data_IF_718455621925
#
_entry.id   IF_718455621925
#
_cell.length_a   1.000
_cell.length_b   1.000
_cell.length_c   1.000
_cell.angle_alpha   90.00
_cell.angle_beta   90.00
_cell.angle_gamma   90.00
#
_symmetry.space_group_name_H-M   'P 1'
#
loop_
_entity.id
_entity.type
_entity.pdbx_description
1 polymer ?
#
# COMPACT_ATOMS: atom_id res chain seq x y z
N UNK A 1 -4.86 -36.25 -0.63
CA UNK A 1 -3.93 -36.46 -0.86
C UNK A 1 -4.31 -37.05 -2.23
N UNK A 2 -3.26 -36.60 -3.17
CA UNK A 2 -2.48 -37.14 -4.61
C UNK A 2 -2.26 -38.35 -4.54
N UNK A 3 -3.13 -39.56 -4.81
CA UNK A 3 -2.77 -40.79 -5.37
C UNK A 3 -2.42 -41.00 -6.99
N UNK A 4 -0.83 -41.01 -6.97
CA UNK A 4 -0.08 -41.36 -8.26
C UNK A 4 0.16 -40.39 -9.43
N UNK A 5 0.04 -39.33 -9.00
CA UNK A 5 0.38 -37.79 -9.76
C UNK A 5 1.78 -37.80 -10.10
N UNK A 6 2.30 -37.65 -10.80
CA UNK A 6 3.93 -36.71 -11.13
C UNK A 6 3.42 -35.44 -11.15
N UNK A 7 3.54 -34.39 -10.07
CA UNK A 7 3.70 -33.10 -10.23
C UNK A 7 3.96 -32.57 -11.17
N UNK A 8 3.35 -31.77 -11.93
CA UNK A 8 3.34 -30.73 -13.62
C UNK A 8 3.92 -29.39 -13.21
N UNK A 9 3.54 -29.39 -12.10
CA UNK A 9 4.12 -27.58 -11.74
C UNK A 9 3.47 -26.94 -10.46
N UNK A 10 4.21 -25.97 -10.19
CA UNK A 10 3.72 -25.27 -8.80
C UNK A 10 3.33 -23.77 -9.50
N UNK A 11 2.76 -23.45 -8.95
CA UNK A 11 2.47 -22.06 -9.12
C UNK A 11 2.71 -21.29 -7.32
N UNK A 12 3.46 -20.10 -7.29
CA UNK A 12 4.17 -19.45 -6.39
C UNK A 12 3.12 -18.17 -6.38
N UNK A 13 2.84 -17.64 -5.54
CA UNK A 13 2.31 -16.20 -5.19
C UNK A 13 4.07 -15.41 -5.10
N UNK A 14 4.56 -14.17 -5.18
CA UNK A 14 5.83 -13.78 -5.50
C UNK A 14 6.01 -13.55 -3.76
N UNK A 15 5.05 -12.97 -3.16
CA UNK A 15 5.08 -12.29 -1.85
C UNK A 15 4.94 -13.56 -1.00
N UNK A 16 5.60 -13.37 0.29
CA UNK A 16 5.07 -14.14 1.18
C UNK A 16 5.48 -15.66 1.07
N UNK A 17 5.16 -16.05 -0.06
CA UNK A 17 5.57 -17.26 -0.73
C UNK A 17 7.02 -17.62 -1.42
N UNK A 18 7.35 -16.70 -2.19
CA UNK A 18 8.62 -16.93 -2.84
C UNK A 18 9.85 -15.89 -1.91
N UNK A 19 9.23 -14.96 -1.69
CA UNK A 19 9.93 -13.53 -0.75
C UNK A 19 9.15 -13.13 0.39
N UNK A 20 10.15 -13.30 1.41
CA UNK A 20 9.80 -12.44 3.19
C UNK A 20 9.98 -11.09 2.59
N UNK A 21 9.74 -10.49 2.62
CA UNK A 21 9.84 -8.68 2.61
C UNK A 21 9.34 -8.08 4.00
N UNK A 22 10.71 -8.04 4.60
CA UNK A 22 10.17 -7.72 5.97
C UNK A 22 10.32 -6.32 6.11
N UNK A 23 9.14 -5.58 5.77
CA UNK A 23 8.95 -3.74 5.50
C UNK A 23 8.78 -3.17 6.82
N UNK A 24 9.25 -2.27 7.67
CA UNK A 24 9.09 -1.40 9.13
C UNK A 24 8.19 -0.24 8.02
N UNK A 25 6.94 -0.64 8.10
CA UNK A 25 6.20 0.01 8.04
C UNK A 25 5.41 1.18 8.99
N UNK A 26 6.09 0.69 10.15
CA UNK A 26 6.22 1.49 11.49
C UNK A 26 7.30 2.98 11.24
N UNK A 27 8.42 2.65 10.36
CA UNK A 27 9.45 3.67 10.28
C UNK A 27 8.95 5.25 10.38
N UNK A 28 8.98 5.99 11.61
CA UNK A 28 8.68 7.10 11.43
C UNK A 28 9.53 8.18 10.53
N UNK A 29 10.77 7.44 10.17
CA UNK A 29 11.50 7.97 8.78
C UNK A 29 11.81 7.73 7.44
N UNK A 30 10.80 7.12 7.32
CA UNK A 30 9.98 6.21 6.20
C UNK A 30 8.84 7.67 5.87
N UNK A 31 8.06 7.41 6.79
CA UNK A 31 6.56 8.29 6.62
C UNK A 31 7.08 9.80 6.34
N UNK A 32 8.70 10.87 7.17
CA UNK A 32 8.98 11.60 7.36
C UNK A 32 9.43 12.12 5.71
N UNK A 33 10.18 10.83 5.37
CA UNK A 33 10.65 11.19 3.43
C UNK A 33 9.24 11.23 3.23
N UNK A 34 8.29 10.20 3.02
CA UNK A 34 7.18 10.35 2.12
C UNK A 34 6.43 11.57 2.23
N UNK A 35 6.58 11.69 3.49
CA UNK A 35 5.61 13.35 3.47
C UNK A 35 6.36 15.04 2.88
N UNK A 36 7.18 14.61 2.98
CA UNK A 36 8.40 15.71 2.31
C UNK A 36 8.20 15.84 1.25
N UNK A 37 8.34 14.46 0.52
CA UNK A 37 8.37 14.58 -1.12
C UNK A 37 6.66 14.38 -1.59
N UNK A 38 5.34 14.23 -0.97
CA UNK A 38 4.62 14.66 -1.42
C UNK A 38 4.29 16.30 -1.32
N UNK A 39 4.70 16.96 -0.16
CA UNK A 39 4.51 18.15 -0.38
C UNK A 39 5.34 18.93 -1.69
N UNK A 40 6.15 18.50 -1.94
CA UNK A 40 6.96 19.13 -3.13
C UNK A 40 6.02 18.41 -4.43
N UNK A 41 4.73 17.75 -4.53
CA UNK A 41 3.81 17.33 -5.42
C UNK A 41 2.86 17.94 -5.12
N UNK A 42 2.37 18.68 -3.95
CA UNK A 42 1.12 19.01 -3.91
C UNK A 42 -0.04 18.63 -3.13
N UNK A 43 0.83 18.12 -1.90
CA UNK A 43 -0.29 17.17 -0.96
C UNK A 43 0.54 17.72 0.18
N UNK A 44 -0.27 17.87 1.30
CA UNK A 44 -0.08 18.41 2.58
C UNK A 44 -0.19 17.28 3.47
N UNK A 45 0.57 16.70 4.10
CA UNK A 45 0.36 16.03 5.39
C UNK A 45 1.30 15.49 5.89
N UNK A 46 0.93 15.35 7.22
CA UNK A 46 1.94 15.45 8.52
C UNK A 46 2.56 14.07 8.35
N UNK A 47 3.39 13.66 9.17
CA UNK A 47 4.19 12.11 8.77
C UNK A 47 3.44 11.43 10.01
N UNK A 48 2.92 11.22 10.71
CA UNK A 48 2.09 10.78 11.71
C UNK A 48 0.98 10.85 11.14
N UNK A 49 0.46 11.88 10.53
CA UNK A 49 -1.03 11.42 10.07
C UNK A 49 -1.17 10.68 8.81
N UNK A 50 -0.31 10.72 7.99
CA UNK A 50 0.07 9.64 6.29
C UNK A 50 0.14 8.52 7.42
N UNK A 51 0.52 7.90 8.39
CA UNK A 51 0.78 6.63 8.97
C UNK A 51 -0.66 6.63 9.45
N UNK A 52 -0.65 7.15 9.95
CA UNK A 52 -2.65 6.65 10.11
C UNK A 52 -3.35 6.53 9.54
N UNK A 53 -3.59 7.88 8.22
CA UNK A 53 -4.39 7.50 7.45
C UNK A 53 -4.53 6.24 6.37
N UNK A 54 -2.74 5.90 6.25
CA UNK A 54 -3.15 4.56 5.59
C UNK A 54 -3.20 3.20 6.25
N UNK A 55 -2.96 3.28 7.53
CA UNK A 55 -3.81 2.16 8.60
C UNK A 55 -4.89 1.89 8.35
N UNK A 56 -5.11 3.29 9.04
CA UNK A 56 -6.80 3.04 8.92
C UNK A 56 -7.46 2.84 7.62
N UNK A 57 -7.41 2.86 6.41
CA UNK A 57 -7.74 2.52 5.05
C UNK A 57 -7.60 1.55 4.86
N UNK A 58 -6.33 1.26 5.13
CA UNK A 58 -5.48 -0.50 4.79
C UNK A 58 -6.69 -1.34 6.34
N UNK A 59 -7.20 -1.36 7.43
CA UNK A 59 -7.80 -1.90 8.32
C UNK A 59 -9.16 -2.01 7.52
N UNK A 60 -9.62 -0.72 6.97
CA UNK A 60 -10.91 -0.53 6.18
C UNK A 60 -11.40 -1.49 5.06
N UNK A 61 -10.44 -1.62 4.22
CA UNK A 61 -10.43 -2.21 3.01
C UNK A 61 -10.47 -4.09 3.48
N UNK A 62 -9.64 -4.02 4.30
CA UNK A 62 -9.58 -5.91 4.53
C UNK A 62 -10.77 -6.12 5.55
N UNK A 63 -11.28 -5.11 6.51
CA UNK A 63 -12.67 -5.71 6.67
C UNK A 63 -13.80 -5.91 6.27
N UNK A 64 -14.00 -4.96 5.16
CA UNK A 64 -15.50 -4.75 4.29
C UNK A 64 -14.92 -6.05 3.09
N UNK A 65 -13.56 -6.56 2.80
CA UNK A 65 -13.78 -7.61 2.01
C UNK A 65 -14.85 -8.57 2.56
N UNK A 66 -15.70 -8.98 1.45
CA UNK A 66 -16.31 -10.80 1.97
C UNK A 66 -15.63 -12.07 1.69
N UNK A 67 -13.77 -12.00 1.21
CA UNK A 67 -12.91 -12.57 1.15
C UNK A 67 -12.01 -12.74 2.45
N UNK A 68 -11.48 -14.38 2.52
CA UNK A 68 -10.60 -14.47 3.95
C UNK A 68 -9.24 -13.87 3.72
N UNK A 69 -9.05 -13.74 2.69
CA UNK A 69 -7.63 -13.15 1.96
C UNK A 69 -7.54 -12.30 1.49
N UNK A 70 -8.50 -11.25 1.46
CA UNK A 70 -8.24 -9.82 0.98
C UNK A 70 -6.68 -9.63 0.35
N UNK A 71 -6.89 -9.33 -1.13
CA UNK A 71 -5.71 -8.38 -1.94
C UNK A 71 -6.39 -6.51 -1.78
N UNK A 72 -5.81 -5.96 -1.57
CA UNK A 72 -5.40 -4.56 -1.53
C UNK A 72 -4.93 -3.84 -2.54
N UNK A 73 -5.11 -2.79 -3.44
CA UNK A 73 -4.36 -2.12 -4.37
C UNK A 73 -4.01 -0.72 -3.18
N UNK A 74 -2.59 -1.13 -3.07
CA UNK A 74 -2.06 -0.16 -2.39
C UNK A 74 -1.98 1.26 -2.38
N UNK A 75 -2.18 1.37 -4.15
CA UNK A 75 -1.76 2.96 -5.18
C UNK A 75 -3.27 3.51 -4.59
N UNK A 76 -4.63 2.60 -4.76
CA UNK A 76 -5.40 3.63 -4.68
C UNK A 76 -5.84 3.89 -2.80
N UNK A 77 -5.28 3.55 -2.32
CA UNK A 77 -5.35 4.06 -0.94
C UNK A 77 -4.45 5.01 -0.88
N UNK A 78 -2.64 5.51 -1.35
CA UNK A 78 -2.26 6.74 -1.62
C UNK A 78 -2.96 7.52 -2.41
N UNK A 79 -3.67 7.24 -3.63
CA UNK A 79 -4.47 8.12 -4.52
C UNK A 79 -5.59 8.86 -4.03
N UNK A 80 -5.90 8.10 -2.66
CA UNK A 80 -7.28 8.71 -1.83
C UNK A 80 -6.95 9.77 -0.59
N UNK A 81 -5.53 9.36 -0.32
CA UNK A 81 -4.77 10.00 0.51
C UNK A 81 -4.13 11.42 -0.01
N UNK A 82 -3.75 11.13 -1.06
CA UNK A 82 -3.10 12.42 -1.70
C UNK A 82 -4.09 13.17 -2.25
N UNK A 83 -5.55 12.65 -2.70
CA UNK A 83 -6.89 13.77 -3.48
C UNK A 83 -7.09 14.38 -2.06
N UNK A 84 -7.33 13.47 -0.81
CA UNK A 84 -8.22 14.15 0.40
C UNK A 84 -6.90 15.02 0.95
N UNK A 85 -5.69 15.52 0.93
CA UNK A 85 -5.02 16.40 1.39
C UNK A 85 -4.01 17.23 0.40
N UNK A 86 -4.61 17.15 -0.77
CA UNK A 86 -4.04 17.94 -1.92
C UNK A 86 -4.34 19.78 -1.45
N UNK A 87 -3.64 20.28 -1.48
CA UNK A 87 -3.40 21.83 -1.92
C UNK A 87 -3.47 22.64 -3.00
N UNK A 88 -3.35 21.32 -4.31
CA UNK A 88 -3.14 22.35 -5.64
C UNK A 88 -3.70 21.39 -6.58
N UNK A 89 -3.72 21.31 -7.54
CA UNK A 89 -4.27 20.17 -9.00
C UNK A 89 -2.97 19.50 -8.72
N UNK A 90 -3.65 18.54 -8.92
CA UNK A 90 -2.45 16.82 -8.76
C UNK A 90 -3.27 15.95 -9.76
N UNK A 91 -2.20 15.07 -10.10
CA UNK A 91 -3.22 13.68 -10.88
C UNK A 91 -2.50 12.86 -9.71
N UNK A 92 -3.90 12.42 -8.56
CA UNK A 92 -3.88 11.62 -7.61
C UNK A 92 -3.72 10.42 -7.97
N UNK A 93 -4.24 9.61 -8.81
CA UNK A 93 -3.90 8.45 -9.75
C UNK A 93 -2.14 7.67 -9.38
N UNK A 94 -2.33 9.12 -10.65
CA UNK A 94 -0.22 8.66 -10.89
C UNK A 94 0.51 8.94 -9.69
N UNK A 95 0.10 9.53 -8.64
CA UNK A 95 1.01 10.05 -7.20
C UNK A 95 0.65 8.83 -6.21
N UNK A 96 -0.14 7.93 -6.65
CA UNK A 96 -0.89 7.07 -5.56
C UNK A 96 -0.01 5.91 -6.16
N UNK A 97 0.67 5.83 -7.37
CA UNK A 97 1.29 4.67 -7.98
C UNK A 97 2.85 5.03 -7.64
N UNK A 98 3.51 6.17 -7.92
CA UNK A 98 4.20 6.83 -7.19
C UNK A 98 4.88 6.74 -5.84
N UNK A 99 3.88 7.03 -4.73
CA UNK A 99 4.05 6.95 -3.63
C UNK A 99 4.17 5.25 -3.21
N UNK A 100 3.07 4.55 -3.94
CA UNK A 100 3.40 3.14 -2.98
C UNK A 100 4.80 2.40 -3.70
N UNK A 101 5.81 3.17 -4.15
CA UNK A 101 6.91 2.41 -5.01
C UNK A 101 8.23 3.02 -3.93
N UNK A 102 7.75 3.78 -2.78
CA UNK A 102 8.57 4.25 -2.01
C UNK A 102 8.77 3.29 -0.52
#
# INVERSE_FOLDING_TARGET
MLRNGKIKGLIFDCYKTLIDIKTDEGSRETNEKVSKWLLYQGVRIEPDRLREEYKWKVIGRLGNSGQKYPDIRIEEIFAEICAENAFREIDSFWLGIETAKV
#
